data_IF_509406118253
#
_entry.id   IF_509406118253
#
_cell.length_a   1.000
_cell.length_b   1.000
_cell.length_c   1.000
_cell.angle_alpha   90.00
_cell.angle_beta   90.00
_cell.angle_gamma   90.00
#
_symmetry.space_group_name_H-M   'P 1'
#
loop_
_entity.id
_entity.type
_entity.pdbx_description
1 polymer ?
#
# COMPACT_ATOMS: atom_id res chain seq x y z
N UNK A 1 -17.63 20.64 -52.03
CA UNK A 1 -16.93 21.01 -51.48
C UNK A 1 -17.09 21.55 -50.35
N UNK A 2 -18.24 22.21 -49.84
CA UNK A 2 -18.99 22.31 -48.40
C UNK A 2 -19.39 21.50 -47.45
N UNK A 3 -19.24 20.04 -47.76
CA UNK A 3 -19.90 19.12 -46.61
C UNK A 3 -18.33 18.04 -46.26
N UNK A 4 -17.19 18.12 -47.24
CA UNK A 4 -16.30 17.61 -46.80
C UNK A 4 -15.77 18.78 -45.99
N UNK A 5 -15.91 19.46 -46.32
CA UNK A 5 -14.80 20.81 -45.46
C UNK A 5 -15.79 20.82 -43.74
N UNK A 6 -16.75 20.23 -43.61
CA UNK A 6 -17.81 20.28 -42.28
C UNK A 6 -17.71 19.14 -41.61
N UNK A 7 -17.24 17.37 -42.34
CA UNK A 7 -16.47 16.92 -42.13
C UNK A 7 -15.23 16.95 -41.34
N UNK A 8 -14.14 17.58 -42.10
CA UNK A 8 -12.58 18.17 -41.72
C UNK A 8 -12.98 18.63 -40.26
N UNK A 9 -13.66 19.91 -40.21
CA UNK A 9 -13.71 20.23 -38.99
C UNK A 9 -14.22 19.83 -37.88
N UNK A 10 -15.37 19.24 -38.18
CA UNK A 10 -16.31 18.47 -36.80
C UNK A 10 -14.91 17.65 -36.63
N UNK A 11 -14.51 16.68 -37.30
CA UNK A 11 -13.20 15.74 -37.02
C UNK A 11 -11.99 16.66 -36.31
N UNK A 12 -11.94 18.08 -36.52
CA UNK A 12 -10.79 18.46 -36.14
C UNK A 12 -11.26 18.81 -34.52
N UNK A 13 -12.18 19.37 -34.33
CA UNK A 13 -13.11 19.50 -33.37
C UNK A 13 -13.41 18.43 -32.77
N UNK A 14 -13.62 16.80 -32.76
CA UNK A 14 -13.89 16.16 -31.86
C UNK A 14 -12.42 15.40 -31.64
N UNK A 15 -11.08 15.76 -32.55
CA UNK A 15 -9.82 15.20 -31.82
C UNK A 15 -9.36 16.42 -30.80
N UNK A 16 -9.64 17.85 -31.38
CA UNK A 16 -8.79 18.71 -29.81
C UNK A 16 -9.88 18.41 -28.49
N UNK A 17 -11.07 18.30 -28.86
CA UNK A 17 -11.49 17.28 -27.61
C UNK A 17 -11.09 16.31 -26.67
N UNK A 18 -11.04 15.53 -27.55
CA UNK A 18 -10.30 13.73 -27.31
C UNK A 18 -9.12 14.15 -26.57
N UNK A 19 -8.31 15.32 -27.34
CA UNK A 19 -6.48 15.72 -26.97
C UNK A 19 -6.63 16.20 -25.46
N UNK A 20 -8.38 17.20 -25.37
CA UNK A 20 -8.25 17.97 -24.25
C UNK A 20 -8.93 17.39 -22.94
N UNK A 21 -9.51 16.27 -23.46
CA UNK A 21 -10.58 15.49 -22.17
C UNK A 21 -10.44 14.28 -22.17
N UNK A 22 -10.53 13.10 -23.04
CA UNK A 22 -10.64 11.64 -23.06
C UNK A 22 -8.88 10.89 -22.79
N UNK A 23 -7.84 12.17 -23.58
CA UNK A 23 -6.87 11.17 -23.41
C UNK A 23 -6.15 11.64 -21.85
N UNK A 24 -6.06 12.72 -21.56
CA UNK A 24 -5.56 13.20 -20.52
C UNK A 24 -6.71 12.28 -18.89
N UNK A 25 -7.35 11.57 -19.48
CA UNK A 25 -8.37 11.13 -18.68
C UNK A 25 -8.03 9.65 -18.40
N UNK A 26 -7.77 9.21 -19.61
CA UNK A 26 -7.59 7.88 -20.11
C UNK A 26 -6.33 7.31 -19.33
N UNK A 27 -5.02 7.86 -19.72
CA UNK A 27 -3.63 7.63 -19.04
C UNK A 27 -3.49 7.78 -17.61
N UNK A 28 -4.04 8.69 -16.96
CA UNK A 28 -3.91 8.00 -14.67
C UNK A 28 -4.76 7.31 -14.45
N UNK A 29 -6.08 6.84 -15.66
CA UNK A 29 -6.71 5.88 -15.25
C UNK A 29 -6.86 4.41 -15.27
N UNK A 30 -6.44 4.42 -16.47
CA UNK A 30 -6.10 3.06 -16.88
C UNK A 30 -5.10 2.84 -17.60
N UNK A 31 -3.69 3.04 -17.57
CA UNK A 31 -2.49 3.06 -17.77
C UNK A 31 -1.38 3.49 -16.14
N UNK A 32 -2.02 3.94 -15.36
CA UNK A 32 -1.39 4.89 -14.43
C UNK A 32 -0.17 5.62 -14.97
N UNK A 33 -0.34 6.41 -15.75
CA UNK A 33 0.48 7.18 -16.32
C UNK A 33 0.66 8.67 -15.66
N UNK A 34 1.17 9.33 -15.49
CA UNK A 34 0.90 10.65 -14.92
C UNK A 34 0.15 10.78 -12.98
N UNK A 35 -0.19 9.81 -12.84
CA UNK A 35 -0.95 9.69 -11.62
C UNK A 35 -0.98 8.61 -10.65
N UNK A 36 -0.96 9.24 -9.29
CA UNK A 36 -0.79 7.58 -8.23
C UNK A 36 -1.75 6.95 -7.62
N UNK A 37 -2.25 5.96 -8.45
CA UNK A 37 -3.39 4.92 -7.87
C UNK A 37 -2.91 4.15 -6.86
N UNK A 38 -1.89 4.14 -6.18
CA UNK A 38 -1.40 3.22 -5.46
C UNK A 38 -0.34 4.04 -4.67
N UNK A 39 -0.17 3.71 -3.29
CA UNK A 39 1.36 3.65 -2.88
C UNK A 39 1.82 2.70 -2.61
N UNK A 40 3.36 2.61 -2.29
CA UNK A 40 4.11 1.56 -2.45
C UNK A 40 4.63 1.28 -1.25
N UNK A 41 4.16 1.60 0.23
CA UNK A 41 4.13 1.32 1.11
C UNK A 41 3.67 -0.25 1.83
N UNK A 42 3.53 -0.86 2.67
CA UNK A 42 3.00 -1.94 3.45
C UNK A 42 2.37 -1.20 4.03
N UNK A 43 0.59 -1.34 3.72
CA UNK A 43 -0.79 -0.74 4.48
C UNK A 43 -1.71 -0.73 3.10
N UNK A 44 -2.65 0.03 3.99
CA UNK A 44 -3.52 1.08 2.73
C UNK A 44 -3.47 2.65 3.53
N UNK A 45 -3.30 3.78 2.53
CA UNK A 45 -3.40 4.75 2.82
C UNK A 45 -5.19 5.67 3.01
N UNK A 46 -5.79 6.01 4.11
CA UNK A 46 -6.87 6.95 4.25
C UNK A 46 -6.88 8.47 3.64
N UNK A 47 -7.54 8.32 2.91
CA UNK A 47 -8.12 9.83 2.52
C UNK A 47 -9.37 10.43 2.38
N UNK A 48 -9.27 11.62 2.27
CA UNK A 48 -10.30 12.63 2.98
C UNK A 48 -10.53 13.70 1.38
N UNK A 49 -11.53 13.77 0.63
CA UNK A 49 -11.13 14.49 -0.08
C UNK A 49 -13.28 15.91 -0.06
N UNK A 50 -12.68 17.00 -0.40
CA UNK A 50 -13.69 18.21 -0.12
C UNK A 50 -13.39 19.03 1.07
N UNK A 51 -12.99 18.57 1.91
CA UNK A 51 -13.13 19.67 3.17
C UNK A 51 -11.84 20.45 3.15
N UNK A 52 -12.46 21.34 4.08
CA UNK A 52 -12.29 21.01 5.34
C UNK A 52 -14.45 21.41 5.65
N UNK A 53 -14.74 20.73 6.29
CA UNK A 53 -16.14 20.99 6.74
C UNK A 53 -16.30 21.56 8.37
N UNK A 54 -16.65 22.85 8.78
CA UNK A 54 -16.56 22.87 10.12
C UNK A 54 -17.25 21.97 11.21
N UNK A 55 -18.10 21.25 10.54
CA UNK A 55 -19.24 20.39 11.38
C UNK A 55 -18.30 18.44 11.44
N UNK A 56 -17.78 18.47 10.56
CA UNK A 56 -17.26 16.98 10.26
C UNK A 56 -15.77 16.68 10.27
N UNK A 57 -15.53 17.70 9.98
CA UNK A 57 -13.88 17.44 9.78
C UNK A 57 -13.48 17.29 11.62
N UNK A 58 -13.99 18.22 12.22
CA UNK A 58 -13.21 17.74 13.95
C UNK A 58 -13.69 16.46 14.01
N UNK A 59 -14.55 16.07 13.94
CA UNK A 59 -15.81 14.55 14.86
C UNK A 59 -14.32 13.61 14.02
N UNK A 60 -14.08 13.71 12.67
CA UNK A 60 -13.09 12.91 11.82
C UNK A 60 -11.83 12.81 12.39
N UNK A 61 -11.25 14.34 12.99
CA UNK A 61 -9.97 14.48 14.13
C UNK A 61 -9.84 13.75 14.90
N UNK A 62 -10.97 14.10 15.27
CA UNK A 62 -10.94 13.00 17.02
C UNK A 62 -10.75 11.64 16.77
N UNK A 63 -11.45 10.72 15.81
CA UNK A 63 -11.64 9.60 15.76
C UNK A 63 -10.58 9.31 15.35
N UNK A 64 -9.74 10.12 14.06
CA UNK A 64 -8.39 9.37 14.02
C UNK A 64 -7.13 9.62 14.75
N UNK A 65 -7.12 10.61 15.85
CA UNK A 65 -6.47 10.41 16.88
C UNK A 65 -6.90 9.29 17.83
N UNK A 66 -8.04 8.97 18.29
CA UNK A 66 -8.52 7.81 19.04
C UNK A 66 -7.56 6.27 18.47
N UNK A 67 -8.26 6.20 17.03
CA UNK A 67 -7.30 5.27 16.85
C UNK A 67 -5.51 5.05 16.13
N UNK A 68 -4.92 6.24 17.09
CA UNK A 68 -3.74 6.64 16.17
C UNK A 68 -3.49 6.55 15.01
N UNK A 69 -4.54 6.83 13.69
CA UNK A 69 -4.03 6.85 12.28
C UNK A 69 -3.79 8.23 11.64
N UNK A 70 -3.06 8.77 11.09
CA UNK A 70 -2.71 9.91 10.24
C UNK A 70 -3.39 9.65 9.00
N UNK A 71 -4.26 9.83 8.73
CA UNK A 71 -4.68 10.58 6.83
C UNK A 71 -4.10 11.71 5.96
N UNK A 72 -4.29 11.44 4.67
CA UNK A 72 -4.47 12.60 3.86
C UNK A 72 -5.90 13.45 3.55
N UNK A 73 -5.79 14.45 3.52
CA UNK A 73 -6.79 15.19 3.64
C UNK A 73 -6.72 16.33 1.78
N UNK A 74 -7.38 16.31 1.11
CA UNK A 74 -7.28 16.59 -0.20
C UNK A 74 -8.49 17.55 -0.03
N UNK A 75 -7.90 19.58 0.18
CA UNK A 75 -9.03 20.16 0.51
C UNK A 75 -9.63 21.07 -1.03
N UNK A 76 -10.84 21.83 -1.06
CA UNK A 76 -11.03 22.85 -1.92
C UNK A 76 -10.22 24.20 -0.99
N UNK A 77 -9.88 24.78 -2.24
CA UNK A 77 -9.29 25.77 -1.86
C UNK A 77 -10.02 26.81 -1.25
N UNK A 78 -11.07 27.03 -1.76
CA UNK A 78 -12.40 28.30 -1.13
C UNK A 78 -12.82 27.84 0.19
N UNK A 79 -12.95 26.23 0.52
CA UNK A 79 -13.25 25.66 1.54
C UNK A 79 -12.09 26.28 2.88
N UNK A 80 -11.26 25.97 2.12
CA UNK A 80 -9.64 26.05 3.13
C UNK A 80 -9.38 27.63 3.25
N UNK A 81 -9.98 28.51 2.63
CA UNK A 81 -10.11 29.56 2.44
C UNK A 81 -10.85 30.78 4.17
N UNK A 82 -12.62 29.88 4.28
CA UNK A 82 -13.30 29.74 4.92
C UNK A 82 -12.86 29.59 6.30
N UNK A 83 -12.18 28.02 6.71
CA UNK A 83 -11.78 28.00 8.10
C UNK A 83 -10.28 27.43 7.89
N UNK A 84 -9.53 28.59 8.08
CA UNK A 84 -7.95 28.57 7.67
C UNK A 84 -7.23 28.11 9.25
N UNK A 85 -8.31 28.11 10.43
CA UNK A 85 -7.82 27.76 11.32
C UNK A 85 -8.21 25.64 11.44
N UNK A 86 -9.13 25.82 11.12
CA UNK A 86 -9.43 23.74 11.00
C UNK A 86 -8.12 23.11 10.09
N UNK A 87 -7.96 24.06 9.12
CA UNK A 87 -6.69 23.44 8.08
C UNK A 87 -5.64 23.17 9.13
N UNK A 88 -4.93 24.35 9.55
CA UNK A 88 -3.66 24.10 10.89
C UNK A 88 -4.11 23.15 11.97
N UNK A 89 -5.35 22.87 12.38
CA UNK A 89 -5.44 22.10 12.98
C UNK A 89 -4.92 20.65 12.57
N UNK A 90 -5.53 20.46 11.21
CA UNK A 90 -5.61 18.81 10.65
C UNK A 90 -3.82 18.92 10.36
N UNK A 91 -2.85 19.73 10.05
CA UNK A 91 -1.98 19.75 10.04
C UNK A 91 -0.98 19.88 11.21
N UNK A 92 -1.76 20.48 12.75
CA UNK A 92 -0.90 20.49 13.79
C UNK A 92 -0.82 18.92 14.27
N UNK A 93 -2.10 17.75 14.10
CA UNK A 93 -2.40 16.91 14.46
C UNK A 93 -1.79 15.76 13.42
N UNK A 94 -0.77 15.87 12.66
CA UNK A 94 0.14 15.14 11.63
C UNK A 94 -0.52 14.65 10.41
N UNK A 95 -1.10 15.54 10.35
CA UNK A 95 -2.24 15.00 8.71
C UNK A 95 -1.75 15.81 7.54
N UNK A 96 -1.57 15.07 6.31
CA UNK A 96 -1.21 15.80 5.32
C UNK A 96 -2.01 16.74 4.66
N UNK A 97 -1.59 17.40 3.69
CA UNK A 97 -2.62 17.86 2.97
C UNK A 97 -2.40 17.87 1.62
N UNK A 98 -2.99 17.64 0.61
CA UNK A 98 -3.44 17.85 -0.80
C UNK A 98 -4.17 19.01 -1.36
N UNK A 99 -3.96 19.17 -2.42
CA UNK A 99 -4.76 20.07 -3.39
C UNK A 99 -6.23 19.43 -4.22
N UNK A 100 -7.50 20.23 -3.75
CA UNK A 100 -8.54 19.33 -4.39
C UNK A 100 -8.89 20.83 -5.27
N UNK A 101 -8.22 21.38 -6.16
CA UNK A 101 -8.58 22.31 -6.78
C UNK A 101 -8.97 23.71 -6.13
N UNK A 102 -8.86 24.84 -6.71
CA UNK A 102 -9.63 26.04 -5.59
C UNK A 102 -10.94 25.91 -5.79
N UNK A 103 -11.89 25.45 -6.55
CA UNK A 103 -13.54 25.18 -7.13
C UNK A 103 -13.84 24.42 -7.27
N UNK A 104 -14.69 23.46 -6.88
CA UNK A 104 -15.32 22.03 -7.26
C UNK A 104 -15.66 21.88 -8.65
N UNK A 105 -15.48 21.93 -9.58
CA UNK A 105 -15.38 21.83 -10.43
C UNK A 105 -15.12 21.00 -11.88
N UNK A 106 -15.79 20.49 -12.77
CA UNK A 106 -15.30 18.99 -13.41
C UNK A 106 -14.27 19.58 -14.47
N UNK A 107 -13.18 18.92 -14.77
CA UNK A 107 -12.27 19.34 -15.40
C UNK A 107 -12.62 19.42 -16.69
N UNK A 108 -13.54 18.63 -17.49
CA UNK A 108 -13.65 19.07 -18.90
C UNK A 108 -14.51 20.46 -19.52
N UNK A 109 -14.90 20.46 -18.26
CA UNK A 109 -15.92 22.10 -18.83
C UNK A 109 -15.11 23.73 -17.98
N UNK A 110 -13.96 23.19 -17.86
CA UNK A 110 -13.04 24.30 -17.19
C UNK A 110 -12.25 24.64 -18.80
N UNK A 111 -12.10 25.98 -18.76
CA UNK A 111 -11.36 26.00 -20.17
C UNK A 111 -9.58 26.43 -19.45
N UNK A 112 -8.91 26.32 -20.84
CA UNK A 112 -7.35 26.23 -20.15
C UNK A 112 -6.55 27.40 -19.17
N UNK A 113 -7.16 28.19 -19.41
CA UNK A 113 -6.34 29.72 -18.70
C UNK A 113 -7.38 29.66 -17.66
N UNK A 114 -8.62 29.37 -17.50
CA UNK A 114 -8.99 29.20 -16.22
C UNK A 114 -8.53 27.93 -15.28
N UNK A 115 -8.46 26.91 -15.71
CA UNK A 115 -7.76 25.51 -15.10
C UNK A 115 -6.43 26.20 -14.58
N UNK A 116 -5.37 26.70 -14.93
CA UNK A 116 -4.43 27.30 -14.88
C UNK A 116 -4.50 28.31 -13.48
N UNK A 117 -5.16 28.97 -13.84
CA UNK A 117 -5.89 30.33 -12.70
C UNK A 117 -6.01 29.47 -11.10
N UNK A 118 -7.00 28.45 -11.33
CA UNK A 118 -8.03 27.76 -10.28
C UNK A 118 -7.19 27.03 -9.41
N UNK A 119 -6.17 26.04 -10.13
CA UNK A 119 -5.21 25.18 -9.85
C UNK A 119 -4.14 26.20 -8.46
N UNK A 120 -3.36 27.24 -9.46
CA UNK A 120 -2.58 27.90 -9.24
C UNK A 120 -3.21 28.50 -7.96
N UNK A 121 -4.03 29.45 -8.10
CA UNK A 121 -4.69 30.16 -6.97
C UNK A 121 -5.15 29.11 -5.39
N UNK A 122 -5.37 28.03 -5.77
CA UNK A 122 -5.60 26.76 -4.71
C UNK A 122 -4.82 26.57 -4.26
N UNK A 123 -3.15 26.05 -4.95
CA UNK A 123 -2.01 25.96 -4.59
C UNK A 123 -1.50 26.81 -3.67
N UNK A 124 -1.23 28.19 -3.91
CA UNK A 124 -0.88 29.81 -3.27
C UNK A 124 -1.36 29.44 -1.88
N UNK A 125 -3.17 29.32 -1.60
CA UNK A 125 -4.15 29.40 -0.58
C UNK A 125 -3.48 28.28 0.25
N UNK A 126 -3.52 27.20 0.17
CA UNK A 126 -3.25 25.89 0.62
C UNK A 126 -1.44 26.57 1.64
N UNK A 127 -0.65 26.62 0.68
CA UNK A 127 0.54 26.52 1.06
C UNK A 127 0.13 28.23 2.02
N UNK A 128 -0.21 29.44 2.10
CA UNK A 128 0.17 30.05 2.96
C UNK A 128 -0.70 29.76 3.95
N UNK A 129 -1.77 29.48 4.15
CA UNK A 129 -2.71 28.80 5.56
C UNK A 129 -1.60 27.75 6.13
N UNK A 130 -0.86 26.57 5.59
CA UNK A 130 -0.48 25.42 6.08
C UNK A 130 1.47 26.12 6.57
N UNK A 131 1.53 26.94 6.02
CA UNK A 131 3.47 27.74 6.00
C UNK A 131 3.98 26.85 5.35
N UNK A 132 3.65 25.69 4.75
CA UNK A 132 4.60 24.03 3.80
C UNK A 132 3.99 24.00 2.53
N UNK A 133 4.95 23.61 1.61
CA UNK A 133 4.66 23.05 0.27
C UNK A 133 3.74 22.23 0.06
N UNK A 134 2.86 22.22 -0.49
CA UNK A 134 1.79 20.97 -1.00
C UNK A 134 2.47 20.34 -2.23
N UNK A 135 2.52 18.72 -1.86
CA UNK A 135 2.99 18.03 -2.96
C UNK A 135 1.98 17.40 -4.21
N UNK A 136 1.07 17.40 -3.52
CA UNK A 136 0.18 16.11 -4.22
C UNK A 136 -1.32 17.52 -4.22
N UNK A 137 -1.69 16.89 -5.60
CA UNK A 137 -3.32 16.99 -6.19
C UNK A 137 -4.14 15.86 -6.07
N UNK A 138 -5.57 16.06 -6.48
CA UNK A 138 -6.32 14.90 -6.74
C UNK A 138 -7.38 16.06 -7.03
N UNK A 139 -6.99 15.84 -8.65
CA UNK A 139 -8.57 16.42 -9.41
C UNK A 139 -10.18 16.50 -8.94
N UNK A 140 -11.04 16.89 -8.55
CA UNK A 140 -12.06 16.47 -8.75
C UNK A 140 -12.79 15.43 -9.29
N UNK A 141 -13.63 14.80 -9.16
CA UNK A 141 -14.23 13.44 -9.79
C UNK A 141 -12.67 12.98 -10.12
N UNK A 142 -11.79 12.80 -9.87
CA UNK A 142 -10.52 12.64 -10.37
C UNK A 142 -10.28 12.59 -11.85
N UNK A 143 -11.33 13.86 -12.74
CA UNK A 143 -11.25 14.01 -14.17
C UNK A 143 -10.05 15.10 -14.42
N UNK A 144 -9.19 14.70 -15.52
CA UNK A 144 -8.55 15.69 -15.98
C UNK A 144 -9.06 16.37 -17.03
N UNK A 145 -8.20 17.41 -17.46
CA UNK A 145 -7.77 17.73 -18.73
C UNK A 145 -6.40 18.46 -19.04
N UNK A 146 -6.10 18.37 -20.48
CA UNK A 146 -4.66 18.51 -20.86
C UNK A 146 -3.58 19.64 -19.89
N UNK A 147 -4.39 21.04 -19.81
CA UNK A 147 -4.14 21.62 -18.73
C UNK A 147 -3.77 21.43 -17.38
N UNK A 148 -5.05 20.83 -16.78
CA UNK A 148 -4.61 20.28 -15.50
C UNK A 148 -3.44 19.51 -15.54
N UNK A 149 -2.68 18.20 -16.42
CA UNK A 149 -1.91 17.59 -16.76
C UNK A 149 -0.47 18.65 -16.65
N UNK A 150 -0.64 19.38 -17.86
CA UNK A 150 0.36 20.22 -17.67
C UNK A 150 0.28 21.13 -16.73
N UNK A 151 -0.36 21.51 -15.89
CA UNK A 151 0.19 22.55 -14.93
C UNK A 151 0.62 21.57 -13.90
N UNK A 152 0.38 20.52 -13.38
CA UNK A 152 0.93 19.33 -11.76
C UNK A 152 2.07 19.44 -12.65
N UNK A 153 2.31 18.86 -13.92
CA UNK A 153 4.19 18.53 -13.88
C UNK A 153 5.03 19.76 -14.23
N UNK A 154 4.35 20.88 -14.76
CA UNK A 154 5.18 22.51 -14.41
C UNK A 154 5.49 22.18 -12.83
N UNK A 155 4.87 22.43 -12.23
CA UNK A 155 4.53 22.73 -10.53
C UNK A 155 5.34 21.64 -9.95
N UNK A 156 5.63 20.23 -10.24
CA UNK A 156 6.42 19.00 -9.83
C UNK A 156 5.75 18.41 -8.92
N UNK A 157 4.14 18.58 -8.67
CA UNK A 157 3.04 18.45 -8.01
C UNK A 157 3.24 16.66 -8.77
N UNK A 158 2.34 15.68 -7.42
CA UNK A 158 1.91 14.15 -7.60
C UNK A 158 0.28 14.09 -7.89
N UNK A 159 -0.06 14.08 -8.73
CA UNK A 159 -2.04 13.62 -8.99
C UNK A 159 -1.67 12.28 -8.28
N UNK A 160 -2.62 12.22 -7.28
CA UNK A 160 -3.40 11.38 -6.80
C UNK A 160 -4.46 10.63 -6.57
N UNK A 161 -4.82 9.54 -7.57
CA UNK A 161 -6.20 8.90 -6.96
C UNK A 161 -6.14 7.81 -6.38
N UNK A 162 -7.09 6.84 -6.30
CA UNK A 162 -7.48 5.91 -5.70
C UNK A 162 -7.53 4.40 -6.48
N UNK A 163 -7.91 3.76 -5.36
CA UNK A 163 -8.07 2.13 -5.48
C UNK A 163 -9.41 1.61 -4.91
N UNK A 164 -9.93 2.05 -3.94
CA UNK A 164 -11.20 1.61 -3.43
C UNK A 164 -11.84 2.80 -3.22
N UNK A 165 -13.27 2.76 -2.92
CA UNK A 165 -14.10 3.77 -3.11
C UNK A 165 -15.45 3.61 -2.43
N UNK A 166 -16.24 3.94 -1.45
CA UNK A 166 -17.30 3.35 -1.08
C UNK A 166 -18.81 4.41 -1.48
N UNK A 167 -18.76 5.14 -2.13
CA UNK A 167 -19.50 6.33 -2.86
C UNK A 167 -20.47 6.50 -1.40
N UNK A 168 -19.70 6.98 -0.62
CA UNK A 168 -20.20 7.45 1.07
C UNK A 168 -20.78 9.21 0.46
N UNK A 169 -20.12 9.93 -0.63
CA UNK A 169 -21.70 10.63 -0.76
C UNK A 169 -22.83 11.02 -0.99
N UNK A 170 -23.33 9.44 -1.21
CA UNK A 170 -24.83 9.09 -1.39
C UNK A 170 -25.67 8.68 0.06
N UNK A 171 -26.35 9.79 0.37
CA UNK A 171 -26.60 9.59 1.85
C UNK A 171 -27.69 8.25 2.30
N UNK A 172 -28.50 7.74 1.12
CA UNK A 172 -28.74 6.41 1.40
C UNK A 172 -27.72 5.12 1.49
N UNK A 173 -26.80 5.37 1.06
CA UNK A 173 -25.89 4.54 1.50
C UNK A 173 -25.52 4.24 3.40
N UNK A 174 -25.52 3.53 3.88
CA UNK A 174 -25.60 2.93 4.88
C UNK A 174 -23.69 2.75 5.32
N UNK A 175 -23.24 3.24 6.73
CA UNK A 175 -22.36 3.14 6.86
C UNK A 175 -21.33 1.36 6.83
N UNK A 176 -22.35 0.67 7.07
CA UNK A 176 -22.05 -1.02 6.71
C UNK A 176 -21.59 -0.93 5.03
N UNK A 177 -22.43 -0.69 4.34
CA UNK A 177 -22.48 -0.41 2.71
C UNK A 177 -21.25 0.30 1.89
N UNK A 178 -20.70 1.04 2.81
CA UNK A 178 -19.81 1.96 2.54
C UNK A 178 -18.61 1.01 3.15
N UNK A 179 -18.45 0.71 4.06
CA UNK A 179 -17.17 -0.15 4.45
C UNK A 179 -16.95 -1.57 3.55
N UNK A 180 -18.44 -2.51 3.62
CA UNK A 180 -18.14 -3.82 2.61
C UNK A 180 -17.45 -3.27 1.62
N UNK A 181 -18.39 -2.43 0.76
CA UNK A 181 -17.81 -1.78 -1.31
C UNK A 181 -15.88 -1.56 -0.85
N UNK A 182 -16.11 -0.72 0.40
CA UNK A 182 -13.89 -0.44 0.52
C UNK A 182 -13.21 -1.63 0.72
N UNK A 183 -13.58 -2.51 1.52
CA UNK A 183 -12.92 -3.80 1.90
C UNK A 183 -13.25 -4.56 0.53
N UNK A 184 -13.93 -4.53 0.25
CA UNK A 184 -13.80 -5.47 -1.16
C UNK A 184 -12.88 -5.17 -2.52
N UNK A 185 -12.88 -3.89 -2.36
CA UNK A 185 -11.67 -3.52 -3.56
C UNK A 185 -10.54 -3.46 -2.87
N UNK A 186 -10.38 -2.80 -1.60
CA UNK A 186 -8.74 -2.42 -0.94
C UNK A 186 -8.06 -3.77 -0.44
N UNK A 187 -6.68 -3.52 -1.30
CA UNK A 187 -5.81 -4.66 -1.22
C UNK A 187 -4.53 -3.68 -1.06
N UNK A 188 -2.97 -4.44 0.19
CA UNK A 188 -1.73 -3.87 -0.39
C UNK A 188 -1.95 -2.67 -0.79
N UNK A 189 -1.10 -1.57 -0.78
CA UNK A 189 -0.83 0.17 -1.26
C UNK A 189 -1.94 0.81 -2.06
N UNK A 190 -3.29 0.06 -1.20
CA UNK A 190 -4.19 0.75 -1.53
C UNK A 190 -4.55 2.13 -0.94
N UNK A 191 -5.27 2.51 -1.89
CA UNK A 191 -5.38 4.53 -1.59
C UNK A 191 -7.13 4.16 -1.21
N UNK A 192 -7.71 5.07 -0.25
CA UNK A 192 -8.75 4.54 -0.28
C UNK A 192 -9.44 6.13 0.08
N UNK A 193 -10.29 6.56 -0.88
CA UNK A 193 -11.13 7.74 -0.65
C UNK A 193 -12.36 8.18 -0.08
N UNK A 194 -12.80 9.00 0.62
CA UNK A 194 -13.64 9.23 1.06
C UNK A 194 -14.24 10.58 1.37
N UNK A 195 -14.67 11.40 2.14
CA UNK A 195 -15.11 12.67 1.96
C UNK A 195 -15.63 13.26 3.21
N UNK A 196 -14.78 14.45 3.87
CA UNK A 196 -15.29 14.79 5.35
C UNK A 196 -15.98 16.19 4.88
N UNK A 197 -16.62 16.38 3.92
CA UNK A 197 -17.41 17.45 3.11
C UNK A 197 -18.45 16.93 1.93
N UNK A 198 -19.02 17.89 1.58
CA UNK A 198 -19.77 17.64 0.48
C UNK A 198 -20.82 16.38 -0.05
N UNK A 199 -21.35 15.93 -1.09
CA UNK A 199 -22.00 14.83 -1.38
C UNK A 199 -24.00 15.35 -0.97
N UNK A 200 -24.58 14.48 -0.72
CA UNK A 200 -25.68 14.88 0.17
C UNK A 200 -25.75 15.10 1.20
N UNK A 201 -26.83 15.39 1.94
CA UNK A 201 -26.76 16.36 3.46
C UNK A 201 -27.28 15.01 4.29
N UNK A 202 -26.13 14.58 5.17
CA UNK A 202 -26.06 13.63 6.20
C UNK A 202 -25.70 12.41 5.88
N UNK A 203 -24.60 13.00 4.05
CA UNK A 203 -23.45 11.75 3.90
C UNK A 203 -22.15 11.71 4.80
N UNK A 204 -22.02 12.80 5.11
CA UNK A 204 -20.43 13.03 6.02
C UNK A 204 -20.84 12.44 7.25
N UNK A 205 -22.30 11.68 7.89
CA UNK A 205 -22.12 11.62 9.40
C UNK A 205 -22.16 9.79 8.67
N UNK A 206 -22.34 9.27 7.80
CA UNK A 206 -22.14 8.13 7.35
C UNK A 206 -20.74 7.77 7.17
N UNK A 207 -20.26 8.77 6.56
CA UNK A 207 -18.84 8.47 7.02
C UNK A 207 -17.82 8.68 7.92
N UNK A 208 -18.42 9.17 8.91
CA UNK A 208 -17.82 8.91 9.94
C UNK A 208 -17.47 7.82 10.78
N UNK A 209 -18.99 7.17 10.46
CA UNK A 209 -19.24 5.94 10.50
C UNK A 209 -18.76 5.20 10.13
N UNK A 210 -18.34 4.96 8.75
CA UNK A 210 -17.42 3.77 7.86
C UNK A 210 -16.42 3.92 8.27
N UNK A 211 -15.79 5.02 8.65
CA UNK A 211 -14.73 5.21 8.76
C UNK A 211 -14.09 4.52 10.50
N UNK A 212 -14.87 4.47 11.21
CA UNK A 212 -14.82 3.11 12.67
C UNK A 212 -14.81 2.17 12.16
N UNK A 213 -15.96 2.21 11.51
CA UNK A 213 -16.05 0.31 11.06
C UNK A 213 -14.40 0.05 10.57
N UNK A 214 -13.83 0.99 9.61
CA UNK A 214 -12.92 0.48 8.77
C UNK A 214 -11.65 0.39 9.25
N UNK A 215 -11.38 1.33 10.64
CA UNK A 215 -10.41 1.57 11.56
C UNK A 215 -9.85 0.11 11.93
N UNK A 216 -11.00 -0.53 12.65
CA UNK A 216 -11.31 -2.20 13.19
C UNK A 216 -11.20 -3.14 12.20
N UNK A 217 -12.10 -3.18 11.02
CA UNK A 217 -12.12 -4.63 9.91
C UNK A 217 -10.64 -4.39 9.29
N UNK A 218 -10.19 -2.88 8.76
CA UNK A 218 -8.83 -3.27 7.68
C UNK A 218 -7.69 -4.36 8.43
N UNK A 219 -7.19 -4.04 9.33
CA UNK A 219 -6.23 -4.62 10.65
C UNK A 219 -6.36 -5.97 10.54
N UNK A 220 -7.98 -6.42 10.91
CA UNK A 220 -8.55 -7.55 11.35
C UNK A 220 -8.84 -8.65 9.99
N UNK A 221 -9.69 -8.18 9.14
CA UNK A 221 -9.95 -8.91 8.31
C UNK A 221 -8.83 -8.63 7.08
N UNK A 222 -8.92 -7.88 6.79
CA UNK A 222 -7.74 -7.38 5.88
C UNK A 222 -5.92 -8.02 6.03
N UNK A 223 -6.09 -7.80 7.24
CA UNK A 223 -4.34 -7.96 7.98
C UNK A 223 -3.49 -6.73 7.17
N UNK A 224 -3.99 -5.48 7.15
CA UNK A 224 -3.17 -4.55 6.30
C UNK A 224 -3.04 -3.23 7.58
N UNK A 225 -2.17 -2.86 7.65
CA UNK A 225 -2.13 -1.68 8.53
C UNK A 225 -2.50 -0.25 7.71
N UNK A 226 -2.94 0.33 8.82
CA UNK A 226 -3.46 1.45 7.93
C UNK A 226 -2.19 2.74 8.26
N UNK A 227 -1.92 3.45 6.97
CA UNK A 227 -0.62 4.66 7.63
C UNK A 227 -0.78 5.49 6.48
N UNK A 228 0.07 6.40 6.93
CA UNK A 228 -0.17 7.62 5.86
C UNK A 228 0.21 7.79 4.64
N UNK A 229 0.00 8.40 3.43
CA UNK A 229 0.01 8.66 1.97
C UNK A 229 1.54 8.45 1.71
N UNK A 230 2.27 7.85 1.25
CA UNK A 230 3.56 8.11 1.18
C UNK A 230 4.11 7.89 -0.36
N UNK A 231 5.06 7.99 -1.11
CA UNK A 231 5.13 7.95 -2.44
C UNK A 231 6.74 7.55 -2.70
N UNK A 232 6.95 6.18 -3.51
CA UNK A 232 8.29 5.94 -3.54
C UNK A 232 8.54 6.81 -4.45
N UNK A 233 10.25 7.61 -4.83
CA UNK A 233 10.99 8.05 -5.92
C UNK A 233 11.70 7.16 -6.90
N UNK A 234 10.93 6.33 -7.28
CA UNK A 234 10.97 4.92 -7.96
C UNK A 234 10.78 5.27 -9.47
N UNK A 235 11.38 5.50 -10.26
CA UNK A 235 11.23 5.46 -11.71
C UNK A 235 9.88 4.41 -12.10
N UNK A 236 9.54 4.81 -13.52
CA UNK A 236 8.50 3.94 -13.53
C UNK A 236 9.01 2.32 -14.20
N UNK A 237 9.90 2.28 -14.83
CA UNK A 237 10.35 0.64 -14.64
C UNK A 237 10.32 0.28 -13.84
N UNK A 238 10.60 0.84 -12.03
CA UNK A 238 10.64 0.19 -11.46
C UNK A 238 9.21 -0.45 -10.80
N UNK A 239 8.37 0.98 -11.09
CA UNK A 239 7.30 0.92 -10.46
C UNK A 239 6.37 -0.43 -11.49
N UNK A 240 6.57 -0.63 -13.02
CA UNK A 240 5.84 -1.87 -13.71
C UNK A 240 6.52 -3.26 -12.99
N UNK A 241 7.52 -3.24 -12.87
CA UNK A 241 8.14 -4.62 -12.55
C UNK A 241 8.02 -4.84 -10.75
N UNK A 242 7.68 -3.82 -10.01
CA UNK A 242 6.80 -3.88 -8.84
C UNK A 242 5.33 -4.78 -8.96
N UNK A 243 4.61 -4.14 -9.80
CA UNK A 243 3.15 -4.07 -9.91
C UNK A 243 2.93 -5.68 -10.56
N UNK A 244 4.04 -5.98 -11.79
CA UNK A 244 4.09 -7.18 -12.16
C UNK A 244 4.45 -8.28 -11.03
N UNK A 245 5.33 -8.12 -10.24
CA UNK A 245 5.60 -9.14 -9.27
C UNK A 245 4.32 -9.30 -8.23
N UNK A 246 3.80 -7.88 -7.71
CA UNK A 246 3.17 -8.02 -6.48
C UNK A 246 1.99 -8.63 -6.94
N UNK A 247 1.95 -8.65 -8.22
CA UNK A 247 0.06 -9.85 -8.72
C UNK A 247 0.78 -11.35 -9.00
N UNK A 248 2.11 -11.44 -8.98
CA UNK A 248 2.91 -12.80 -8.95
C UNK A 248 2.37 -12.98 -7.67
N UNK A 249 3.45 -12.77 -6.56
CA UNK A 249 2.89 -13.07 -5.38
C UNK A 249 1.72 -13.65 -4.92
N UNK A 250 0.56 -12.26 -5.16
CA UNK A 250 -0.87 -12.54 -4.36
C UNK A 250 -1.27 -13.68 -5.47
N UNK A 251 -0.88 -14.06 -6.52
CA UNK A 251 -1.70 -15.44 -7.15
C UNK A 251 -1.11 -16.29 -6.13
N UNK A 252 0.49 -16.19 -6.39
CA UNK A 252 0.90 -17.87 -5.63
C UNK A 252 0.57 -17.66 -4.16
N UNK A 253 0.65 -16.60 -3.62
CA UNK A 253 -0.16 -17.04 -2.03
C UNK A 253 -1.28 -17.60 -1.99
N UNK A 254 -2.75 -17.30 -2.73
CA UNK A 254 -3.31 -17.75 -2.80
C UNK A 254 -3.85 -18.84 -3.39
N UNK A 255 -3.00 -18.98 -4.39
CA UNK A 255 -2.71 -21.01 -5.06
C UNK A 255 -2.28 -21.78 -3.79
N UNK A 256 -1.69 -21.89 -2.71
CA UNK A 256 -0.26 -22.46 -2.35
C UNK A 256 -1.32 -21.82 -0.51
N UNK A 257 -2.04 -21.31 -0.55
CA UNK A 257 -3.09 -20.62 0.80
C UNK A 257 -1.97 -20.52 1.86
N UNK A 258 -1.10 -19.23 1.54
CA UNK A 258 -0.20 -18.73 1.98
C UNK A 258 -0.65 -17.37 2.60
N UNK A 259 -1.07 -17.16 4.15
CA UNK A 259 -1.84 -16.39 4.39
C UNK A 259 -0.55 -15.28 5.13
N UNK A 260 -0.99 -14.19 5.71
CA UNK A 260 -0.40 -13.50 6.39
C UNK A 260 -0.96 -13.51 7.78
N UNK A 261 -0.35 -13.65 8.91
CA UNK A 261 -0.22 -13.61 10.11
C UNK A 261 -1.35 -12.57 10.80
N UNK A 262 -0.81 -11.10 11.18
CA UNK A 262 -1.56 -9.99 11.08
C UNK A 262 -1.43 -9.00 10.37
N UNK A 263 -1.33 -7.35 10.50
CA UNK A 263 -1.43 -6.30 9.87
C UNK A 263 0.48 -5.71 10.15
N UNK A 264 0.99 -6.03 11.11
CA UNK A 264 2.01 -5.97 11.30
C UNK A 264 3.52 -6.78 11.16
N UNK A 265 2.93 -8.11 11.02
CA UNK A 265 4.14 -9.29 11.19
C UNK A 265 4.60 -9.19 10.18
N UNK A 266 6.13 -9.84 9.56
CA UNK A 266 6.78 -9.92 8.25
C UNK A 266 6.78 -11.34 8.23
N UNK A 267 6.08 -12.02 8.54
CA UNK A 267 5.79 -13.44 8.71
C UNK A 267 4.29 -13.87 7.76
N UNK A 268 4.60 -14.62 6.55
CA UNK A 268 3.65 -15.36 6.25
C UNK A 268 3.49 -16.62 6.35
N UNK A 269 2.73 -17.64 6.73
CA UNK A 269 2.84 -18.85 7.05
C UNK A 269 1.77 -19.81 5.55
N UNK A 270 2.21 -20.66 5.13
CA UNK A 270 1.53 -21.59 4.44
C UNK A 270 1.77 -23.11 5.21
N UNK A 271 0.93 -24.46 4.51
CA UNK A 271 0.90 -25.73 4.75
C UNK A 271 1.17 -26.39 3.84
N UNK A 272 2.65 -27.39 3.74
CA UNK A 272 2.95 -27.78 2.27
C UNK A 272 3.32 -29.27 2.99
N UNK A 273 3.17 -30.18 2.14
CA UNK A 273 4.15 -31.79 2.42
C UNK A 273 5.50 -31.63 2.21
N UNK A 274 6.01 -31.99 3.28
CA UNK A 274 7.58 -31.74 2.92
C UNK A 274 8.62 -32.82 2.09
N UNK A 275 9.50 -31.46 1.36
CA UNK A 275 10.50 -32.46 0.27
C UNK A 275 11.32 -32.51 0.98
N UNK A 276 12.38 -33.29 1.78
CA UNK A 276 13.71 -33.17 2.18
C UNK A 276 14.09 -34.11 2.90
N UNK A 277 15.67 -33.97 3.59
CA UNK A 277 16.00 -34.61 4.66
C UNK A 277 15.16 -34.96 5.62
N UNK A 278 15.02 -36.31 6.80
CA UNK A 278 14.81 -35.89 7.70
C UNK A 278 14.61 -35.18 8.71
N UNK A 279 14.37 -34.23 9.57
CA UNK A 279 14.54 -32.91 10.50
C UNK A 279 14.35 -33.86 12.12
N UNK A 280 15.34 -33.99 12.70
CA UNK A 280 15.68 -34.28 14.21
C UNK A 280 15.87 -33.07 15.17
N UNK A 281 15.54 -33.20 15.97
CA UNK A 281 15.54 -32.60 17.36
C UNK A 281 17.18 -32.80 17.75
N UNK A 282 17.34 -31.85 18.97
CA UNK A 282 18.84 -32.39 19.69
C UNK A 282 18.67 -33.62 20.56
N UNK A 283 17.82 -34.74 20.47
CA UNK A 283 17.63 -35.59 21.34
C UNK A 283 17.34 -36.57 20.21
N UNK A 284 17.51 -36.44 19.19
CA UNK A 284 17.26 -37.19 17.90
C UNK A 284 16.30 -37.60 17.32
N UNK A 285 15.08 -36.61 17.71
CA UNK A 285 14.15 -37.72 17.99
C UNK A 285 13.63 -36.70 16.40
N UNK A 286 12.59 -37.76 15.53
CA UNK A 286 12.36 -36.80 13.99
C UNK A 286 10.82 -36.49 14.07
N UNK A 287 10.78 -35.26 13.88
CA UNK A 287 10.26 -34.14 13.89
C UNK A 287 9.32 -33.90 12.20
N UNK A 288 10.02 -34.50 11.30
CA UNK A 288 9.48 -34.68 10.35
C UNK A 288 10.36 -35.27 8.88
N UNK A 289 9.77 -36.16 8.06
CA UNK A 289 10.22 -36.70 7.26
C UNK A 289 9.43 -36.94 5.54
N UNK A 290 9.91 -36.84 4.79
CA UNK A 290 9.64 -36.95 3.28
C UNK A 290 7.57 -36.58 3.01
N UNK A 291 7.26 -36.25 2.64
CA UNK A 291 5.72 -36.25 2.68
C UNK A 291 5.28 -35.83 3.64
N UNK A 292 5.22 -35.75 5.01
CA UNK A 292 4.81 -35.32 5.93
C UNK A 292 4.58 -33.74 5.73
N UNK A 293 3.35 -33.49 6.43
CA UNK A 293 3.05 -32.31 6.86
C UNK A 293 3.75 -31.07 7.74
N UNK A 294 4.32 -29.92 6.97
CA UNK A 294 5.27 -28.95 7.72
C UNK A 294 4.87 -28.03 7.93
N UNK A 295 4.63 -26.64 8.50
CA UNK A 295 4.61 -25.15 8.36
C UNK A 295 5.56 -24.52 7.32
N UNK A 296 5.18 -23.93 6.58
CA UNK A 296 6.01 -23.34 5.60
C UNK A 296 6.16 -21.72 5.84
N UNK A 297 7.60 -21.40 6.26
CA UNK A 297 7.75 -19.82 6.59
C UNK A 297 8.28 -19.09 5.44
N UNK A 298 7.21 -17.79 5.08
CA UNK A 298 7.88 -16.88 4.31
C UNK A 298 7.54 -15.50 4.90
N UNK A 299 8.95 -14.76 4.10
CA UNK A 299 9.08 -13.36 4.56
C UNK A 299 8.07 -12.35 3.53
N UNK A 300 7.38 -11.74 3.95
CA UNK A 300 6.62 -10.74 3.62
C UNK A 300 7.52 -9.62 2.47
N UNK A 301 7.72 -9.52 1.52
CA UNK A 301 8.68 -8.64 0.69
C UNK A 301 8.38 -7.39 0.51
N UNK A 302 7.11 -7.28 1.05
CA UNK A 302 6.69 -6.07 0.67
C UNK A 302 6.76 -5.64 2.18
N UNK A 303 6.18 -5.98 3.24
CA UNK A 303 6.65 -5.58 4.42
C UNK A 303 8.19 -5.74 4.87
N UNK A 304 9.08 -5.83 4.26
CA UNK A 304 10.45 -5.95 4.36
C UNK A 304 11.25 -4.93 4.14
N UNK A 305 10.71 -4.05 2.99
CA UNK A 305 11.25 -2.67 2.29
C UNK A 305 12.06 -2.18 3.56
N UNK A 306 13.13 -1.59 2.69
CA UNK A 306 13.79 -1.06 4.06
C UNK A 306 14.78 0.30 3.15
N UNK A 307 14.42 1.44 3.67
CA UNK A 307 14.71 2.62 3.08
C UNK A 307 15.87 3.24 3.30
N UNK A 308 16.51 2.56 4.10
CA UNK A 308 18.13 2.84 4.09
C UNK A 308 19.18 2.41 2.74
N UNK A 309 20.47 3.02 2.91
CA UNK A 309 20.95 3.13 1.69
C UNK A 309 22.51 2.49 2.18
N UNK A 310 22.92 2.39 3.52
CA UNK A 310 23.44 1.93 4.46
C UNK A 310 23.79 0.77 4.47
N UNK A 311 24.74 -0.43 3.90
CA UNK A 311 24.12 -1.71 3.90
C UNK A 311 24.60 -2.47 5.60
N UNK A 312 24.92 -1.80 6.31
CA UNK A 312 25.15 -2.13 8.07
C UNK A 312 23.91 -2.20 8.29
N UNK A 313 23.00 -0.40 8.33
CA UNK A 313 22.42 -0.48 9.02
C UNK A 313 20.52 -0.88 8.18
N UNK A 314 20.84 -1.28 6.96
CA UNK A 314 20.19 -2.31 6.52
C UNK A 314 19.63 -3.79 7.05
N UNK A 315 21.20 -4.32 7.31
CA UNK A 315 20.90 -5.81 7.73
C UNK A 315 20.71 -5.54 9.39
N UNK A 316 20.70 -4.29 10.10
CA UNK A 316 19.95 -4.24 11.36
C UNK A 316 18.97 -3.98 11.37
N UNK A 317 18.63 -3.28 10.78
CA UNK A 317 16.95 -2.82 10.30
C UNK A 317 16.12 -4.19 10.32
N UNK A 318 16.79 -4.79 9.18
CA UNK A 318 15.92 -6.18 8.92
C UNK A 318 16.10 -7.42 9.78
N UNK A 319 16.79 -7.17 10.96
CA UNK A 319 17.15 -8.40 11.56
C UNK A 319 15.97 -7.41 13.10
N UNK A 320 16.25 -6.61 13.42
CA UNK A 320 15.10 -6.02 14.11
C UNK A 320 14.00 -5.74 13.82
N UNK A 321 13.77 -6.11 12.52
CA UNK A 321 11.90 -5.94 11.79
C UNK A 321 11.82 -7.48 11.96
N UNK A 322 12.60 -8.63 11.57
CA UNK A 322 12.53 -10.23 11.91
C UNK A 322 12.20 -10.51 13.70
N UNK A 323 13.25 -10.12 14.62
CA UNK A 323 13.35 -9.99 16.03
C UNK A 323 11.80 -9.58 16.39
N UNK A 324 11.05 -8.30 16.13
CA UNK A 324 10.28 -7.91 16.53
C UNK A 324 8.79 -8.97 16.20
N UNK A 325 9.19 -9.73 15.25
CA UNK A 325 8.07 -10.42 14.43
C UNK A 325 7.83 -11.62 14.93
N UNK A 326 8.91 -12.40 15.46
CA UNK A 326 9.40 -13.54 16.18
C UNK A 326 8.21 -13.91 17.33
N UNK A 327 7.89 -12.98 18.18
CA UNK A 327 7.05 -13.23 19.35
C UNK A 327 5.43 -13.28 18.54
N UNK A 328 5.20 -12.31 17.70
CA UNK A 328 4.04 -12.62 16.48
C UNK A 328 3.51 -13.69 15.96
N UNK A 329 4.57 -14.21 15.71
CA UNK A 329 4.27 -15.60 14.94
C UNK A 329 4.61 -16.70 15.92
N UNK A 330 5.10 -16.52 17.21
CA UNK A 330 4.83 -17.69 17.71
C UNK A 330 3.59 -17.58 18.31
N UNK A 331 3.51 -16.38 19.01
CA UNK A 331 1.37 -16.45 19.57
C UNK A 331 0.98 -17.17 18.31
N UNK A 332 0.31 -16.50 17.07
CA UNK A 332 0.06 -17.02 16.30
C UNK A 332 -0.48 -18.53 15.82
N UNK A 333 1.06 -19.48 15.75
CA UNK A 333 1.22 -20.62 15.99
C UNK A 333 0.97 -21.37 16.67
N UNK A 334 0.79 -20.41 18.25
CA UNK A 334 0.61 -21.54 19.27
C UNK A 334 -1.75 -21.60 19.42
N UNK A 335 -2.11 -20.10 19.01
CA UNK A 335 -3.35 -20.27 19.34
C UNK A 335 -3.93 -20.34 17.88
N UNK A 336 -4.01 -20.66 16.67
CA UNK A 336 -4.25 -21.07 15.56
C UNK A 336 -4.61 -22.46 15.15
N UNK A 337 -5.51 -23.11 15.27
CA UNK A 337 -6.11 -24.61 15.68
C UNK A 337 -5.41 -25.24 13.97
N UNK A 338 -5.21 -24.47 13.00
CA UNK A 338 -4.92 -24.70 11.59
C UNK A 338 -3.52 -25.39 11.58
N UNK A 339 -2.34 -24.76 12.72
CA UNK A 339 -1.06 -25.63 12.68
C UNK A 339 -1.13 -26.86 14.40
N UNK A 340 -2.42 -26.75 14.71
CA UNK A 340 -2.02 -27.81 15.89
C UNK A 340 -1.59 -29.06 15.67
N UNK A 341 -1.54 -29.63 14.64
CA UNK A 341 -0.79 -30.80 14.36
C UNK A 341 0.43 -30.88 13.37
N UNK A 342 1.06 -29.34 13.29
CA UNK A 342 1.92 -29.10 12.62
C UNK A 342 3.41 -29.29 13.72
N UNK A 343 4.39 -30.13 13.55
CA UNK A 343 5.51 -30.38 14.74
C UNK A 343 6.70 -29.57 14.20
N UNK A 344 6.59 -29.29 13.07
CA UNK A 344 8.31 -28.32 12.81
C UNK A 344 8.02 -27.39 11.71
N UNK A 345 8.49 -25.97 11.61
CA UNK A 345 8.20 -25.07 10.50
C UNK A 345 9.52 -24.98 9.63
N UNK A 346 9.19 -25.12 8.57
CA UNK A 346 10.54 -25.04 7.82
C UNK A 346 10.84 -23.54 6.73
N UNK A 347 11.55 -23.01 6.14
CA UNK A 347 11.27 -22.35 5.01
C UNK A 347 12.99 -22.46 4.38
N UNK A 348 13.22 -21.79 2.74
CA UNK A 348 14.14 -21.65 2.32
C UNK A 348 14.32 -20.12 2.15
N UNK A 349 16.13 -19.91 2.29
CA UNK A 349 16.16 -18.77 1.93
C UNK A 349 17.37 -18.42 1.96
N UNK A 350 18.04 -17.38 1.42
CA UNK A 350 19.44 -17.01 1.42
C UNK A 350 19.91 -16.10 2.28
N UNK A 351 18.57 -15.52 2.99
CA UNK A 351 18.60 -14.62 4.44
C UNK A 351 19.21 -15.56 5.75
N UNK A 352 20.00 -16.73 5.48
CA UNK A 352 20.24 -17.93 6.39
C UNK A 352 21.46 -17.43 7.59
N UNK A 353 22.60 -16.34 7.23
CA UNK A 353 22.97 -15.71 8.14
C UNK A 353 22.47 -15.39 9.62
N UNK A 354 23.10 -15.96 10.97
CA UNK A 354 22.00 -15.30 11.72
C UNK A 354 20.60 -15.92 12.21
N UNK A 355 20.28 -16.99 11.25
CA UNK A 355 19.24 -17.48 11.94
C UNK A 355 19.17 -18.68 13.08
N UNK A 356 20.62 -19.26 13.59
CA UNK A 356 21.16 -19.85 14.37
C UNK A 356 20.63 -19.13 16.09
N UNK A 357 21.11 -17.31 15.68
CA UNK A 357 21.05 -16.73 16.70
C UNK A 357 19.40 -16.34 17.00
N UNK A 358 18.50 -17.03 16.13
CA UNK A 358 16.94 -16.47 16.55
C UNK A 358 16.58 -17.77 17.04
N UNK A 359 17.20 -18.74 16.50
CA UNK A 359 16.50 -20.01 17.47
C UNK A 359 16.03 -21.68 16.56
N UNK A 360 16.58 -21.17 14.98
CA UNK A 360 16.87 -21.75 13.60
C UNK A 360 17.59 -22.30 13.98
N UNK A 361 17.47 -23.86 13.38
CA UNK A 361 18.54 -24.57 12.70
C UNK A 361 19.15 -24.58 11.41
N UNK A 362 20.11 -24.70 10.94
CA UNK A 362 20.38 -24.80 9.30
C UNK A 362 20.95 -25.68 8.65
N UNK A 363 20.62 -25.97 7.88
CA UNK A 363 20.82 -26.58 7.10
C UNK A 363 21.07 -26.88 5.56
N UNK A 364 22.40 -27.71 4.96
CA UNK A 364 22.64 -27.59 3.49
C UNK A 364 21.19 -28.77 2.52
N UNK A 365 20.79 -28.11 1.36
CA UNK A 365 20.13 -28.85 0.79
C UNK A 365 20.58 -29.10 -0.13
N UNK A 366 20.38 -30.74 -0.69
CA UNK A 366 21.33 -30.82 -2.22
C UNK A 366 20.93 -29.97 -3.33
N UNK A 367 22.01 -29.27 -4.17
CA UNK A 367 21.86 -28.56 -4.86
C UNK A 367 20.61 -29.74 -6.22
N UNK A 368 19.70 -28.99 -6.16
CA UNK A 368 18.45 -29.21 -7.49
C UNK A 368 18.13 -27.94 -8.23
N UNK A 369 17.73 -28.22 -9.35
CA UNK A 369 17.13 -27.69 -10.46
C UNK A 369 16.06 -26.84 -9.36
N UNK A 370 15.57 -27.03 -8.46
CA UNK A 370 14.47 -26.49 -7.43
C UNK A 370 14.96 -25.31 -6.53
N UNK A 371 16.25 -25.91 -6.49
CA UNK A 371 16.98 -24.83 -5.47
C UNK A 371 17.73 -23.82 -6.26
N UNK A 372 18.32 -24.29 -7.39
CA UNK A 372 18.74 -23.43 -8.15
C UNK A 372 17.34 -22.05 -8.39
N UNK A 373 16.56 -22.44 -9.11
CA UNK A 373 15.71 -21.45 -9.33
C UNK A 373 14.97 -20.38 -8.24
N UNK A 374 14.74 -21.72 -7.08
CA UNK A 374 14.45 -20.97 -5.69
C UNK A 374 15.68 -19.57 -5.28
N UNK A 375 16.70 -20.17 -5.50
CA UNK A 375 17.58 -19.18 -5.41
C UNK A 375 18.04 -18.16 -6.32
N UNK A 376 17.83 -18.35 -7.78
CA UNK A 376 17.51 -17.39 -8.71
C UNK A 376 16.24 -16.12 -8.32
N UNK A 377 15.40 -16.69 -7.84
CA UNK A 377 13.81 -16.07 -7.61
C UNK A 377 14.31 -14.96 -6.62
N UNK A 378 14.68 -15.49 -5.27
CA UNK A 378 14.88 -14.29 -4.13
C UNK A 378 16.02 -13.55 -4.77
N UNK A 379 17.24 -13.96 -5.29
CA UNK A 379 17.71 -12.43 -5.94
C UNK A 379 17.58 -11.72 -6.32
N UNK A 380 16.49 -12.06 -8.01
CA UNK A 380 15.47 -11.14 -8.56
C UNK A 380 14.18 -10.44 -7.06
N UNK A 381 13.59 -11.10 -6.37
CA UNK A 381 13.14 -10.29 -5.21
C UNK A 381 14.04 -9.43 -4.53
N UNK A 382 15.13 -9.70 -4.20
CA UNK A 382 15.77 -8.52 -3.52
C UNK A 382 16.41 -7.31 -4.05
N UNK A 383 16.30 -7.83 -5.60
CA UNK A 383 16.84 -6.60 -6.88
C UNK A 383 15.21 -5.56 -6.96
N UNK A 384 14.08 -6.07 -6.51
CA UNK A 384 13.21 -5.21 -6.13
C UNK A 384 13.00 -4.71 -5.49
N UNK A 385 12.49 -5.07 -4.17
CA UNK A 385 12.25 -4.87 -3.21
C UNK A 385 13.61 -3.35 -1.99
N UNK A 386 14.92 -4.57 -2.29
CA UNK A 386 15.47 -4.04 -1.63
C UNK A 386 16.87 -3.59 -2.02
N UNK A 387 17.31 -1.84 -1.81
CA UNK A 387 18.34 -0.93 -2.31
C UNK A 387 20.07 -1.65 -1.97
N UNK A 388 19.99 -2.91 -1.19
CA UNK A 388 20.86 -4.17 -2.09
C UNK A 388 21.28 -4.80 -3.14
N UNK A 389 20.40 -4.82 -3.62
CA UNK A 389 19.59 -4.95 -5.21
C UNK A 389 21.06 -4.71 -5.97
N UNK A 390 22.04 -4.12 -6.02
CA UNK A 390 23.30 -4.08 -6.82
C UNK A 390 24.56 -4.99 -6.59
N UNK A 391 24.39 -5.24 -8.44
CA UNK A 391 25.46 -6.69 -8.23
C UNK A 391 26.22 -7.08 -7.03
N UNK A 392 27.14 -6.47 -6.46
CA UNK A 392 28.40 -6.39 -5.30
C UNK A 392 27.67 -7.34 -4.27
N UNK A 393 26.43 -6.88 -3.71
CA UNK A 393 25.77 -7.03 -2.69
C UNK A 393 25.06 -8.59 -2.37
N UNK A 394 25.26 -9.02 -4.23
CA UNK A 394 24.42 -10.47 -4.43
C UNK A 394 25.22 -11.44 -4.43
N UNK A 395 26.42 -11.60 -4.69
CA UNK A 395 27.07 -12.36 -4.83
C UNK A 395 27.61 -12.97 -3.60
N UNK A 396 27.96 -12.36 -2.40
CA UNK A 396 28.08 -12.52 -0.99
C UNK A 396 26.78 -13.52 -0.59
N UNK A 397 25.45 -13.72 -1.03
CA UNK A 397 24.68 -14.45 -0.21
C UNK A 397 24.24 -15.84 -0.26
N UNK A 398 25.28 -16.29 -1.48
CA UNK A 398 25.39 -17.63 -1.55
C UNK A 398 24.33 -18.73 -2.18
N UNK A 399 24.26 -19.76 -1.84
CA UNK A 399 22.61 -20.94 -2.00
C UNK A 399 21.99 -20.97 -0.57
N UNK A 400 20.69 -20.64 -1.31
CA UNK A 400 19.33 -21.17 -0.29
C UNK A 400 19.77 -22.30 0.57
N UNK A 401 19.32 -21.65 2.18
CA UNK A 401 19.90 -22.68 2.82
C UNK A 401 18.38 -23.02 3.28
N UNK A 402 18.02 -24.62 4.00
CA UNK A 402 16.99 -25.27 4.63
C UNK A 402 16.88 -24.50 6.68
N UNK A 403 16.05 -23.46 6.61
CA UNK A 403 16.20 -23.26 8.00
C UNK A 403 14.54 -23.91 8.63
N UNK A 404 14.90 -24.37 9.87
CA UNK A 404 14.01 -24.69 10.19
C UNK A 404 13.76 -24.67 11.88
N UNK A 405 12.90 -25.08 12.28
CA UNK A 405 12.20 -24.83 13.87
C UNK A 405 11.13 -25.96 14.50
N UNK A 406 11.73 -26.29 15.44
CA UNK A 406 9.94 -27.36 16.01
C UNK A 406 9.71 -26.51 16.60
N UNK A 407 8.20 -26.48 16.77
CA UNK A 407 6.64 -25.94 17.15
C UNK A 407 6.81 -25.42 19.11
N UNK A 408 7.46 -26.41 19.35
CA UNK A 408 7.73 -26.35 20.77
C UNK A 408 8.90 -25.64 21.58
N UNK A 409 9.83 -25.84 20.86
CA UNK A 409 11.22 -25.02 20.75
C UNK A 409 11.00 -23.60 20.60
N UNK A 410 10.27 -23.15 19.45
CA UNK A 410 9.75 -22.10 18.71
C UNK A 410 8.98 -21.37 19.94
N UNK A 411 8.00 -21.82 20.25
CA UNK A 411 6.58 -21.32 21.03
C UNK A 411 7.49 -21.17 22.46
N UNK A 412 8.43 -21.76 23.16
CA UNK A 412 8.65 -21.62 24.67
C UNK A 412 10.00 -20.73 24.34
N UNK A 413 10.81 -20.35 23.45
CA UNK A 413 11.43 -19.43 23.18
C UNK A 413 11.23 -18.20 22.84
N UNK A 414 9.94 -17.75 22.24
CA UNK A 414 9.41 -16.54 22.18
C UNK A 414 8.21 -16.38 22.87
N UNK A 415 7.38 -17.00 23.31
CA UNK A 415 6.62 -16.53 24.24
C UNK A 415 6.84 -16.63 25.80
N UNK A 416 8.21 -17.33 26.40
CA UNK A 416 8.16 -17.18 27.86
C UNK A 416 8.82 -15.95 28.19
#
# INVERSE_FOLDING_TARGET
MGGVILWISLLLVLTLLLIYTAIPDVFPHRLGIGAWKRHYQPGVALTFDDGPDPTYTPHLLDLLDRYQVKATFFMVGERAAQHPELVQEIVARGHQIGLHCQIHQYAWLISPWKTWRVWTEGLSTLERITGSPVHWIRPPWGTFNLFTFLWFKHHKLNAILWTAEGHDWDARRTPAQIAERILNKVQEGGIIVMHDSGGDAGAPENTLQAVELLMQKIPTEKKLPIIPLDLPDWPMYRRISYRLWEKWENFYARHNHISRINSTSLFRLGKIKYHGPDLCDDQGIILAHEGDLVGELHLDNTRLQIRQTDSHKIAIEALRKVRTSLPVLADYIAQNPEYREIRVFVGLTLLNRGAKGLGFNVQEVPVSPFVRWVGTLQRMIMRIYHPMGKAHSMTRLGEPKLIWVSKDAFIKRWLS
#
